data_IF_702219555709
#
_entry.id   IF_702219555709
#
_cell.length_a   1.000
_cell.length_b   1.000
_cell.length_c   1.000
_cell.angle_alpha   90.00
_cell.angle_beta   90.00
_cell.angle_gamma   90.00
#
_symmetry.space_group_name_H-M   'P 1'
#
loop_
_entity.id
_entity.type
_entity.pdbx_description
1 polymer ?
#
# COMPACT_ATOMS: atom_id res chain seq x y z
N UNK A 1 -14.64 -10.73 33.85
CA UNK A 1 -13.19 -10.32 33.71
C UNK A 1 -12.51 -10.89 32.52
N UNK A 2 -11.99 -10.20 31.46
CA UNK A 2 -11.23 -11.42 30.30
C UNK A 2 -9.92 -11.75 30.73
N UNK A 3 -10.06 -13.33 30.86
CA UNK A 3 -8.96 -14.41 30.96
C UNK A 3 -7.41 -14.29 30.05
N UNK A 4 -7.74 -14.17 28.98
CA UNK A 4 -6.86 -14.23 27.56
C UNK A 4 -7.66 -13.46 26.30
N UNK A 5 -6.34 -12.73 25.91
CA UNK A 5 -6.51 -12.56 23.99
C UNK A 5 -5.74 -12.57 23.52
N UNK A 6 -6.50 -13.52 22.19
CA UNK A 6 -5.85 -13.91 21.30
C UNK A 6 -5.19 -13.21 20.07
N UNK A 7 -4.74 -13.33 19.20
CA UNK A 7 -4.40 -12.93 18.06
C UNK A 7 -3.88 -13.61 16.91
N UNK A 8 -4.37 -13.18 15.56
CA UNK A 8 -4.78 -14.28 14.20
C UNK A 8 -4.01 -13.39 13.28
N UNK A 9 -3.24 -13.98 12.31
CA UNK A 9 -3.08 -12.96 10.94
C UNK A 9 -4.03 -13.97 9.89
N UNK A 10 -5.03 -12.88 8.69
CA UNK A 10 -5.38 -13.40 7.89
C UNK A 10 -4.65 -12.83 6.95
N UNK A 11 -4.08 -13.96 6.05
CA UNK A 11 -3.49 -13.47 4.87
C UNK A 11 -5.09 -13.28 4.35
N UNK A 12 -4.81 -12.54 2.97
CA UNK A 12 -5.66 -11.88 1.95
C UNK A 12 -5.55 -12.51 0.89
N UNK A 13 -4.53 -13.40 0.40
CA UNK A 13 -4.29 -14.03 -0.26
C UNK A 13 -5.52 -15.45 -0.05
N UNK A 14 -5.66 -15.67 -1.51
CA UNK A 14 -6.47 -16.41 -1.78
C UNK A 14 -6.24 -17.90 -2.14
N UNK A 15 -5.30 -18.00 -1.52
CA UNK A 15 -4.76 -19.48 -1.23
C UNK A 15 -4.85 -20.25 0.20
N UNK A 16 -4.85 -21.21 0.01
CA UNK A 16 -5.10 -21.98 1.40
C UNK A 16 -3.55 -21.88 2.30
N UNK A 17 -4.02 -21.31 3.73
CA UNK A 17 -2.63 -21.39 4.48
C UNK A 17 -2.51 -22.39 5.38
N UNK A 18 -1.50 -22.69 5.72
CA UNK A 18 -1.59 -24.03 7.01
C UNK A 18 -1.25 -23.53 8.30
N UNK A 19 -3.17 -22.68 8.73
CA UNK A 19 -3.31 -22.02 9.70
C UNK A 19 -2.37 -22.77 11.57
N UNK A 20 -2.37 -24.02 11.04
CA UNK A 20 -2.14 -24.95 12.13
C UNK A 20 -0.54 -24.75 12.77
N UNK A 21 0.48 -24.46 11.22
CA UNK A 21 1.58 -24.46 11.75
C UNK A 21 2.44 -22.75 11.78
N UNK A 22 1.38 -22.02 11.14
CA UNK A 22 2.23 -20.53 10.99
C UNK A 22 1.53 -19.64 11.79
N UNK A 23 -0.30 -19.76 12.53
CA UNK A 23 -0.72 -18.68 12.56
C UNK A 23 -1.54 -18.19 11.85
N UNK A 24 -1.39 -18.27 10.63
CA UNK A 24 -1.87 -17.35 9.30
C UNK A 24 -2.99 -17.98 8.89
N UNK A 25 -4.07 -17.57 9.04
CA UNK A 25 -5.30 -17.78 8.34
C UNK A 25 -5.38 -17.47 6.85
N UNK A 26 -5.96 -17.66 6.55
CA UNK A 26 -6.76 -17.80 4.68
C UNK A 26 -7.79 -16.77 5.31
N UNK A 27 -8.05 -15.92 3.94
CA UNK A 27 -9.05 -14.89 4.18
C UNK A 27 -10.72 -16.20 4.33
N UNK A 28 -10.86 -17.20 3.74
CA UNK A 28 -11.99 -17.95 3.45
C UNK A 28 -12.11 -18.94 5.15
N UNK A 29 -11.56 -18.77 6.20
CA UNK A 29 -11.09 -19.25 7.38
C UNK A 29 -11.85 -18.23 8.41
N UNK A 30 -11.91 -17.21 7.84
CA UNK A 30 -12.16 -15.87 8.86
C UNK A 30 -14.26 -16.18 9.65
N UNK A 31 -14.40 -17.10 8.88
CA UNK A 31 -15.85 -17.45 9.47
C UNK A 31 -15.84 -18.45 10.72
N UNK A 32 -14.95 -18.96 10.18
CA UNK A 32 -14.41 -20.13 11.43
C UNK A 32 -13.67 -19.95 12.31
N UNK A 33 -12.80 -18.93 12.23
CA UNK A 33 -12.09 -17.97 13.75
C UNK A 33 -13.14 -17.16 14.26
N UNK A 34 -13.78 -16.72 13.42
CA UNK A 34 -14.31 -16.06 14.17
C UNK A 34 -15.74 -16.01 14.98
N UNK A 35 -16.30 -17.61 14.67
CA UNK A 35 -17.64 -18.24 14.98
C UNK A 35 -18.44 -17.51 14.12
N UNK A 36 -18.20 -17.07 12.95
CA UNK A 36 -19.80 -16.14 12.45
C UNK A 36 -19.47 -15.98 11.19
N UNK A 37 -20.63 -16.47 10.86
CA UNK A 37 -21.42 -16.64 9.30
C UNK A 37 -20.75 -15.57 8.58
N UNK A 38 -20.08 -15.92 7.51
CA UNK A 38 -20.40 -14.69 6.25
C UNK A 38 -19.53 -13.63 5.67
N UNK A 39 -18.43 -13.58 6.81
CA UNK A 39 -17.36 -12.57 7.24
C UNK A 39 -16.42 -12.58 6.31
N UNK A 40 -16.38 -13.98 5.43
CA UNK A 40 -15.73 -14.20 4.40
C UNK A 40 -15.93 -13.54 2.91
N UNK A 41 -17.45 -14.11 2.90
CA UNK A 41 -17.78 -13.80 1.69
C UNK A 41 -18.33 -11.63 1.78
N UNK A 42 -18.31 -11.35 2.61
CA UNK A 42 -18.62 -9.95 3.31
C UNK A 42 -17.39 -9.47 2.48
N UNK A 43 -15.95 -9.55 3.34
CA UNK A 43 -14.94 -9.20 2.54
C UNK A 43 -14.77 -9.25 1.47
N UNK A 44 -15.01 -10.72 0.72
CA UNK A 44 -14.69 -11.41 -1.06
C UNK A 44 -15.16 -9.74 -1.46
N UNK A 45 -16.73 -9.71 -1.03
CA UNK A 45 -16.99 -8.92 -1.89
C UNK A 45 -16.80 -6.86 -1.89
N UNK A 46 -16.51 -6.45 -0.66
CA UNK A 46 -15.69 -5.59 -0.39
C UNK A 46 -14.49 -5.79 -1.68
N UNK A 47 -13.69 -6.60 -1.98
CA UNK A 47 -11.98 -6.13 -2.15
C UNK A 47 -12.67 -6.59 -3.44
N UNK A 48 -13.66 -7.30 -4.14
CA UNK A 48 -14.36 -6.97 -5.43
C UNK A 48 -14.84 -5.79 -6.32
N UNK A 49 -15.81 -5.25 -5.24
CA UNK A 49 -16.63 -3.59 -5.66
C UNK A 49 -15.19 -2.74 -5.50
N UNK A 50 -14.76 -2.67 -4.50
CA UNK A 50 -13.26 -1.80 -4.54
C UNK A 50 -12.15 -1.82 -5.56
N UNK A 51 -12.20 -3.50 -5.73
CA UNK A 51 -10.89 -3.68 -6.85
C UNK A 51 -11.37 -2.86 -8.33
N UNK A 52 -12.57 -3.56 -8.70
CA UNK A 52 -13.27 -2.91 -9.58
C UNK A 52 -13.27 -1.42 -10.04
N UNK A 53 -13.83 -0.61 -8.65
CA UNK A 53 -13.17 0.71 -9.15
C UNK A 53 -12.28 1.46 -9.05
N UNK A 54 -10.93 0.72 -8.40
CA UNK A 54 -9.92 1.21 -8.70
C UNK A 54 -8.96 1.18 -10.02
N UNK A 55 -9.75 -0.35 -11.09
CA UNK A 55 -9.32 -0.63 -11.85
C UNK A 55 -9.66 0.39 -12.88
N UNK A 56 -11.00 0.81 -12.62
CA UNK A 56 -11.89 1.69 -13.67
C UNK A 56 -10.84 2.95 -13.75
N UNK A 57 -10.74 3.73 -12.62
CA UNK A 57 -10.01 4.99 -11.85
C UNK A 57 -8.33 4.99 -12.96
N UNK A 58 -7.64 3.62 -12.58
CA UNK A 58 -6.50 3.87 -12.99
C UNK A 58 -6.53 3.40 -14.83
N UNK A 59 -7.10 2.74 -15.43
CA UNK A 59 -7.71 2.72 -16.53
C UNK A 59 -8.26 4.28 -17.02
N UNK A 60 -9.05 5.12 -16.58
CA UNK A 60 -9.30 6.41 -17.02
C UNK A 60 -7.94 7.02 -17.23
N UNK A 61 -7.24 7.37 -15.63
CA UNK A 61 -6.40 7.87 -15.33
C UNK A 61 -5.05 7.95 -16.24
N UNK A 62 -4.59 6.22 -16.37
CA UNK A 62 -3.14 5.60 -17.55
C UNK A 62 -3.62 6.23 -18.78
N UNK A 63 -5.29 6.52 -19.26
CA UNK A 63 -5.67 6.65 -20.96
C UNK A 63 -5.46 7.92 -20.44
N UNK A 64 -5.49 9.06 -19.51
CA UNK A 64 -5.23 10.67 -19.79
C UNK A 64 -4.19 10.83 -19.49
N UNK A 65 -2.84 10.22 -18.74
CA UNK A 65 -1.74 10.08 -18.81
C UNK A 65 -0.97 9.92 -19.82
N UNK A 66 -1.67 9.00 -21.20
CA UNK A 66 -0.93 8.90 -21.90
C UNK A 66 -1.69 9.57 -23.65
N UNK A 67 -2.22 10.78 -23.18
CA UNK A 67 -2.51 11.71 -24.11
C UNK A 67 -3.41 11.12 -25.34
N UNK A 68 -4.10 9.92 -24.88
CA UNK A 68 -5.49 9.80 -25.70
C UNK A 68 -6.36 10.91 -25.98
N UNK A 69 -6.21 12.32 -25.48
CA UNK A 69 -7.37 13.26 -26.09
C UNK A 69 -6.19 14.39 -27.63
N UNK A 70 -6.07 13.58 -27.95
CA UNK A 70 -5.81 14.28 -29.47
C UNK A 70 -6.93 14.56 -29.90
N UNK A 71 -7.60 14.90 -30.05
CA UNK A 71 -8.81 16.04 -30.63
C UNK A 71 -7.94 17.16 -31.70
N UNK A 72 -7.60 16.68 -32.67
CA UNK A 72 -6.61 17.85 -33.47
C UNK A 72 -8.35 18.90 -33.43
N UNK A 73 -8.11 20.26 -33.37
CA UNK A 73 -8.80 21.36 -33.73
C UNK A 73 -9.23 21.46 -35.01
N UNK A 74 -10.50 21.38 -35.12
CA UNK A 74 -10.68 22.48 -36.62
C UNK A 74 -10.24 23.95 -36.42
N UNK A 75 -9.37 24.41 -37.23
CA UNK A 75 -8.68 25.26 -37.11
C UNK A 75 -9.56 26.46 -37.39
N UNK A 76 -10.43 27.36 -36.45
CA UNK A 76 -10.53 29.02 -36.00
C UNK A 76 -10.39 29.77 -35.29
N UNK A 77 -9.70 30.79 -35.46
CA UNK A 77 -9.40 31.41 -33.59
C UNK A 77 -10.17 31.87 -33.26
N UNK A 78 -10.20 32.18 -31.65
CA UNK A 78 -10.45 33.83 -31.28
C UNK A 78 -9.86 33.24 -29.54
N UNK A 79 -8.76 34.23 -29.21
CA UNK A 79 -7.98 34.91 -28.55
C UNK A 79 -8.97 34.39 -27.18
N UNK A 80 -8.55 33.38 -25.62
CA UNK A 80 -8.05 34.55 -24.54
C UNK A 80 -7.27 33.43 -23.54
N UNK A 81 -6.28 33.91 -22.49
CA UNK A 81 -5.79 33.22 -21.33
C UNK A 81 -6.36 33.04 -20.51
N UNK A 82 -7.01 31.66 -19.65
CA UNK A 82 -6.82 31.54 -18.68
C UNK A 82 -6.61 30.33 -17.90
N UNK A 83 -5.43 30.15 -17.35
CA UNK A 83 -4.75 29.72 -16.80
C UNK A 83 -5.44 28.75 -16.01
N UNK A 84 -6.55 27.79 -15.82
CA UNK A 84 -6.79 27.07 -14.94
C UNK A 84 -5.74 25.47 -14.29
N UNK A 85 -5.54 26.12 -13.19
CA UNK A 85 -4.31 25.39 -12.70
C UNK A 85 -4.83 23.86 -13.04
N UNK A 86 -3.89 22.69 -12.60
CA UNK A 86 -4.21 21.24 -12.91
C UNK A 86 -4.11 21.34 -11.06
N UNK A 87 -5.73 20.60 -11.15
CA UNK A 87 -6.31 20.08 -9.99
C UNK A 87 -5.20 18.55 -9.26
N UNK A 88 -4.96 19.21 -8.14
CA UNK A 88 -3.64 18.23 -7.72
C UNK A 88 -4.98 16.82 -7.36
N UNK A 89 -3.83 15.94 -8.05
CA UNK A 89 -4.82 14.87 -7.68
C UNK A 89 -4.23 14.48 -5.85
N UNK A 90 -5.43 14.78 -5.41
CA UNK A 90 -5.56 14.80 -3.48
C UNK A 90 -5.29 13.33 -2.66
N UNK A 91 -5.09 12.27 -3.01
CA UNK A 91 -4.90 11.11 -2.39
C UNK A 91 -3.64 10.78 -1.60
N UNK A 92 -3.83 11.68 -0.65
CA UNK A 92 -2.77 11.64 0.37
C UNK A 92 -2.95 10.85 1.71
N UNK A 93 -2.87 9.08 1.64
CA UNK A 93 -3.31 8.45 2.21
C UNK A 93 -2.06 8.25 3.48
N UNK A 94 -0.93 9.33 3.67
CA UNK A 94 -0.50 9.76 4.87
C UNK A 94 -0.72 11.38 5.64
N UNK A 95 -0.96 11.27 6.62
CA UNK A 95 -1.65 12.38 7.47
C UNK A 95 -1.21 13.90 6.72
N UNK A 96 -1.68 15.03 7.02
CA UNK A 96 -1.16 16.18 6.38
C UNK A 96 0.42 16.51 6.14
N UNK A 97 0.90 16.66 5.05
CA UNK A 97 2.35 16.72 4.15
C UNK A 97 2.98 18.06 5.16
N UNK A 98 3.86 17.28 6.15
CA UNK A 98 4.79 18.53 6.85
C UNK A 98 5.60 19.13 5.97
N UNK A 99 6.12 20.36 5.73
CA UNK A 99 6.84 20.81 5.45
C UNK A 99 8.62 20.63 5.60
N UNK A 100 9.69 20.28 4.49
CA UNK A 100 10.58 19.76 4.59
C UNK A 100 11.26 20.64 5.99
N UNK A 101 11.08 21.83 6.34
CA UNK A 101 11.87 22.09 7.13
C UNK A 101 11.61 21.76 8.69
N UNK A 102 10.07 21.24 8.80
CA UNK A 102 9.80 20.67 9.89
C UNK A 102 10.44 19.02 10.07
N UNK A 103 10.53 18.73 9.23
CA UNK A 103 11.12 16.90 8.92
C UNK A 103 12.79 16.93 9.26
N UNK A 104 13.16 18.09 9.01
CA UNK A 104 14.60 18.57 9.46
C UNK A 104 14.76 18.49 10.92
N UNK A 105 14.14 19.53 11.48
CA UNK A 105 13.94 20.04 13.13
C UNK A 105 13.95 18.55 13.74
N UNK A 106 12.80 17.88 13.56
CA UNK A 106 12.64 16.74 14.01
C UNK A 106 13.73 15.64 14.27
N UNK A 107 14.80 15.25 13.20
CA UNK A 107 15.58 14.84 12.40
C UNK A 107 17.13 15.14 14.09
N UNK A 108 16.96 16.69 13.97
CA UNK A 108 18.06 17.09 14.69
C UNK A 108 18.05 16.91 16.32
N UNK A 109 16.49 17.03 16.55
CA UNK A 109 16.95 16.68 18.40
C UNK A 109 17.30 15.72 18.67
N UNK A 110 17.66 14.45 18.67
CA UNK A 110 18.22 13.18 19.31
C UNK A 110 19.70 12.64 19.12
N UNK A 111 20.37 14.16 19.96
CA UNK A 111 21.38 14.34 20.17
C UNK A 111 22.08 14.51 21.49
N UNK A 112 21.95 13.53 22.30
CA UNK A 112 22.72 13.41 23.74
C UNK A 112 22.51 12.02 23.89
N UNK A 113 22.99 10.73 24.14
CA UNK A 113 22.72 9.31 24.81
C UNK A 113 24.00 8.83 24.63
N UNK A 114 24.77 9.44 25.66
CA UNK A 114 26.04 8.78 25.64
C UNK A 114 25.87 7.01 26.65
N UNK A 115 26.22 6.28 25.25
CA UNK A 115 26.09 4.76 26.35
C UNK A 115 27.65 3.84 25.28
N UNK A 116 28.72 4.29 26.36
CA UNK A 116 29.92 3.29 25.88
C UNK A 116 29.53 2.25 26.15
N UNK A 117 29.64 1.32 25.38
CA UNK A 117 29.26 0.14 25.02
C UNK A 117 30.80 -0.84 24.46
N UNK A 118 31.73 -1.94 25.10
CA UNK A 118 33.00 -2.32 25.07
C UNK A 118 32.80 -3.84 23.57
N UNK A 119 33.42 -3.49 22.75
CA UNK A 119 34.16 -4.27 21.64
C UNK A 119 33.64 -5.51 21.88
N UNK A 120 34.19 -6.19 20.44
CA UNK A 120 33.95 -7.90 19.94
C UNK A 120 33.01 -8.21 19.61
N UNK A 121 32.75 -9.05 18.08
CA UNK A 121 33.30 -9.38 17.07
C UNK A 121 32.34 -9.53 16.03
N UNK A 122 33.56 -9.74 14.86
CA UNK A 122 32.82 -10.02 13.28
C UNK A 122 32.10 -10.86 13.12
N UNK A 123 31.06 -11.36 12.60
CA UNK A 123 30.11 -12.20 11.50
C UNK A 123 29.71 -11.63 10.75
N UNK A 124 30.46 -11.11 9.40
CA UNK A 124 29.32 -10.60 7.96
C UNK A 124 28.85 -12.43 7.82
N UNK A 125 27.84 -12.69 8.05
CA UNK A 125 26.64 -13.78 6.91
C UNK A 125 26.19 -12.91 6.18
N UNK A 126 26.50 -12.55 4.84
CA UNK A 126 26.18 -11.67 3.98
C UNK A 126 25.53 -12.90 3.28
N UNK A 127 24.27 -13.57 3.50
CA UNK A 127 23.69 -14.42 2.23
C UNK A 127 22.44 -13.95 2.37
N UNK A 128 22.62 -13.00 1.12
CA UNK A 128 21.28 -12.39 0.11
C UNK A 128 21.08 -13.28 -1.06
N UNK A 129 20.24 -13.88 -1.02
CA UNK A 129 19.38 -14.53 -2.04
C UNK A 129 19.37 -14.07 -3.30
N UNK A 130 20.27 -14.44 -4.64
CA UNK A 130 20.05 -14.16 -5.67
C UNK A 130 18.81 -13.97 -6.38
N UNK A 131 17.97 -13.21 -7.01
CA UNK A 131 16.64 -12.67 -8.23
C UNK A 131 16.79 -13.48 -8.92
N UNK A 132 15.77 -14.41 -8.87
CA UNK A 132 15.31 -15.25 -9.58
C UNK A 132 14.09 -14.66 -10.91
N UNK A 133 14.86 -14.82 -12.21
CA UNK A 133 14.08 -14.19 -13.31
C UNK A 133 13.04 -15.00 -13.89
N UNK A 134 11.98 -15.09 -13.45
CA UNK A 134 10.95 -16.41 -14.53
C UNK A 134 10.66 -15.17 -15.80
N UNK A 135 11.08 -15.79 -17.01
CA UNK A 135 10.63 -15.37 -17.96
C UNK A 135 9.09 -16.62 -18.35
N UNK A 136 8.40 -15.10 -18.58
CA UNK A 136 7.09 -15.44 -19.12
C UNK A 136 6.88 -15.85 -20.33
N UNK A 137 6.17 -17.21 -21.27
CA UNK A 137 6.63 -17.21 -22.34
C UNK A 137 4.90 -16.87 -22.76
#
# INVERSE_FOLDING_TARGET
MVDAVEVAIVDGASRPCDHHASGVWALSEIDDLLESDGVASCIAELRRRFGQRVQQLLEAETLKALCFDRVPPPDTAVMTPEVTAPTRSRINLNGPARPFEEDRAARAGDGDGDYDEPGSDAASDDDEPAPVFMRVR
#
